data_IF_074931304375
#
_entry.id   IF_074931304375
#
_cell.length_a   1.000
_cell.length_b   1.000
_cell.length_c   1.000
_cell.angle_alpha   90.00
_cell.angle_beta   90.00
_cell.angle_gamma   90.00
#
_symmetry.space_group_name_H-M   'P 1'
#
loop_
_entity.id
_entity.type
_entity.pdbx_description
1 polymer ?
#
# COMPACT_ATOMS: atom_id res chain seq x y z
N UNK A 1 65.03 1.71 0.91
CA UNK A 1 64.75 0.98 -0.21
C UNK A 1 64.15 -0.44 -0.45
N UNK A 2 63.11 -0.50 -0.47
CA UNK A 2 61.93 0.79 -0.79
C UNK A 2 60.55 -0.57 -0.35
N UNK A 3 60.04 0.32 1.18
CA UNK A 3 58.67 -0.14 1.36
C UNK A 3 57.95 -0.57 0.45
N UNK A 4 57.30 -1.70 -0.30
CA UNK A 4 56.09 -1.76 -1.38
C UNK A 4 54.82 -1.40 -0.38
N UNK A 5 54.33 -0.56 0.28
CA UNK A 5 53.38 0.20 0.27
C UNK A 5 52.25 -0.22 -0.67
N UNK A 6 51.41 -1.74 -0.77
CA UNK A 6 50.15 -1.52 -0.98
C UNK A 6 49.31 -0.67 -0.85
N UNK A 7 48.69 0.23 -1.80
CA UNK A 7 47.45 1.17 -1.90
C UNK A 7 46.03 0.50 -1.19
N UNK A 8 45.87 0.92 0.11
CA UNK A 8 44.52 0.54 0.65
C UNK A 8 43.89 1.50 -0.22
N UNK A 9 43.02 0.89 -1.67
CA UNK A 9 41.94 1.39 -2.08
C UNK A 9 40.48 1.20 -1.57
N UNK A 10 40.39 2.36 -0.26
CA UNK A 10 38.55 1.94 0.66
C UNK A 10 38.04 3.00 -0.60
N UNK A 11 37.10 2.10 -1.27
CA UNK A 11 36.50 2.08 -1.90
C UNK A 11 35.24 1.74 -1.08
N UNK A 12 34.89 2.50 -0.64
CA UNK A 12 33.60 3.33 0.18
C UNK A 12 33.09 3.25 -0.73
N UNK A 13 32.03 1.33 -0.86
CA UNK A 13 30.78 1.24 -1.82
C UNK A 13 29.49 2.07 -1.02
N UNK A 14 29.30 3.22 -1.72
CA UNK A 14 27.92 4.01 -0.81
C UNK A 14 26.96 3.06 -2.06
N UNK A 15 26.26 2.07 -1.80
CA UNK A 15 25.05 1.82 -2.55
C UNK A 15 24.15 2.82 -2.76
N UNK A 16 24.36 3.03 -3.99
CA UNK A 16 22.80 4.60 -4.44
C UNK A 16 21.88 3.73 -3.89
N UNK A 17 21.28 3.86 -2.70
CA UNK A 17 20.14 3.01 -2.15
C UNK A 17 18.66 3.56 -3.58
N UNK A 18 18.86 4.96 -3.74
CA UNK A 18 17.76 5.19 -5.19
C UNK A 18 18.30 4.79 -5.99
N UNK A 19 18.83 4.74 -6.75
CA UNK A 19 19.45 3.18 -8.01
C UNK A 19 19.02 1.87 -7.47
N UNK A 20 19.42 1.40 -6.81
CA UNK A 20 18.57 0.00 -6.33
C UNK A 20 17.07 -0.19 -6.04
N UNK A 21 17.03 0.88 -5.30
CA UNK A 21 15.19 0.99 -5.23
C UNK A 21 14.84 1.36 -7.35
N UNK A 22 14.83 2.30 -7.84
CA UNK A 22 14.56 2.17 -9.02
C UNK A 22 14.51 0.75 -10.08
N UNK A 23 15.64 0.19 -10.23
CA UNK A 23 15.98 -0.99 -10.63
C UNK A 23 14.94 -1.81 -10.10
N UNK A 24 14.68 -2.04 -9.35
CA UNK A 24 13.48 -3.17 -7.64
C UNK A 24 12.68 -2.65 -8.78
N UNK A 25 12.06 -1.37 -8.75
CA UNK A 25 10.63 -1.12 -9.52
C UNK A 25 10.48 -1.08 -10.76
N UNK A 26 12.02 -0.99 -11.49
CA UNK A 26 11.76 -1.49 -12.84
C UNK A 26 11.67 -3.46 -12.98
N UNK A 27 12.20 -4.15 -12.53
CA UNK A 27 12.00 -5.04 -12.39
C UNK A 27 10.70 -5.68 -12.34
N UNK A 28 10.01 -4.83 -11.15
CA UNK A 28 8.58 -5.18 -10.72
C UNK A 28 7.89 -4.97 -11.79
N UNK A 29 7.48 -3.87 -12.17
CA UNK A 29 7.16 -3.22 -13.42
C UNK A 29 7.23 -4.08 -14.97
N UNK A 30 8.61 -4.85 -15.06
CA UNK A 30 8.63 -5.81 -15.99
C UNK A 30 8.39 -6.90 -15.99
N UNK A 31 8.14 -7.36 -14.62
CA UNK A 31 7.51 -8.71 -14.38
C UNK A 31 6.37 -8.84 -14.42
N UNK A 32 5.41 -7.68 -14.03
CA UNK A 32 3.69 -7.36 -14.06
C UNK A 32 3.25 -7.19 -15.40
N UNK A 33 4.32 -6.28 -16.88
CA UNK A 33 3.92 -6.15 -18.28
C UNK A 33 3.89 -7.56 -18.75
N UNK A 34 4.62 -8.99 -18.07
CA UNK A 34 5.25 -9.82 -18.52
C UNK A 34 3.17 -10.56 -18.81
N UNK A 35 2.84 -10.24 -17.49
CA UNK A 35 1.85 -11.03 -17.24
C UNK A 35 0.62 -9.64 -17.28
N UNK A 36 0.42 -9.24 -18.45
CA UNK A 36 -0.36 -7.61 -18.51
C UNK A 36 -1.76 -8.40 -18.66
N UNK A 37 -2.16 -9.40 -18.83
CA UNK A 37 -3.77 -9.86 -18.63
C UNK A 37 -4.19 -9.86 -17.03
N UNK A 38 -3.19 -10.52 -15.93
CA UNK A 38 -3.48 -10.38 -14.70
C UNK A 38 -3.54 -9.11 -14.08
N UNK A 39 -2.95 -8.06 -14.84
CA UNK A 39 -2.81 -6.89 -14.46
C UNK A 39 -4.20 -6.10 -14.92
N UNK A 40 -4.84 -6.32 -16.21
CA UNK A 40 -5.95 -6.12 -16.82
C UNK A 40 -7.30 -6.16 -16.40
N UNK A 41 -6.98 -8.04 -15.85
CA UNK A 41 -8.27 -8.42 -15.11
C UNK A 41 -8.38 -8.10 -13.80
N UNK A 42 -7.43 -7.62 -13.07
CA UNK A 42 -7.29 -6.88 -11.79
C UNK A 42 -8.00 -5.66 -11.57
N UNK A 43 -7.14 -4.66 -12.57
CA UNK A 43 -8.14 -3.51 -12.71
C UNK A 43 -9.52 -3.70 -13.18
N UNK A 44 -9.97 -4.50 -13.78
CA UNK A 44 -11.51 -4.15 -14.42
C UNK A 44 -11.82 -4.66 -13.11
N UNK A 45 -11.51 -6.29 -12.13
CA UNK A 45 -12.09 -6.05 -11.33
C UNK A 45 -12.53 -5.00 -10.13
N UNK A 46 -11.16 -4.37 -9.52
CA UNK A 46 -11.71 -3.28 -8.69
C UNK A 46 -12.65 -1.87 -9.01
N UNK A 47 -11.91 -2.08 -10.64
CA UNK A 47 -13.03 -0.87 -10.99
C UNK A 47 -14.27 -1.53 -11.03
N UNK A 48 -14.89 -2.34 -11.14
CA UNK A 48 -16.20 -3.04 -11.19
C UNK A 48 -16.32 -3.10 -9.98
N UNK A 49 -15.69 -3.56 -8.77
CA UNK A 49 -16.55 -3.01 -7.33
C UNK A 49 -16.50 -1.90 -7.13
N UNK A 50 -15.54 -0.82 -6.81
CA UNK A 50 -16.20 0.27 -6.77
C UNK A 50 -17.14 1.07 -7.82
N UNK A 51 -17.80 0.02 -9.26
CA UNK A 51 -18.70 0.89 -9.77
C UNK A 51 -19.64 0.59 -9.16
N UNK A 52 -19.56 -0.58 -8.89
CA UNK A 52 -21.11 -1.95 -8.14
C UNK A 52 -21.38 -0.66 -6.77
N UNK A 53 -20.05 -0.59 -6.32
CA UNK A 53 -20.36 0.05 -4.62
C UNK A 53 -20.63 1.56 -4.67
N UNK A 54 -20.66 2.23 -5.62
CA UNK A 54 -20.94 3.25 -5.84
C UNK A 54 -22.43 3.61 -6.76
N UNK A 55 -22.78 2.54 -7.25
CA UNK A 55 -24.01 2.34 -7.64
C UNK A 55 -25.12 1.93 -6.43
N UNK A 56 -24.42 0.77 -5.66
CA UNK A 56 -25.62 1.27 -4.66
C UNK A 56 -25.84 1.66 -3.92
N UNK A 57 -24.98 2.93 -3.92
CA UNK A 57 -25.53 3.88 -2.61
C UNK A 57 -25.78 5.21 -3.82
N UNK A 58 -25.52 5.66 -4.51
CA UNK A 58 -26.26 6.57 -5.41
C UNK A 58 -27.92 5.95 -5.70
N UNK A 59 -28.46 4.66 -5.52
CA UNK A 59 -29.26 4.03 -5.83
C UNK A 59 -29.88 4.69 -4.26
N UNK A 60 -29.34 4.56 -3.13
CA UNK A 60 -30.01 4.37 -1.44
C UNK A 60 -30.11 5.93 -1.77
N UNK A 61 -28.89 6.84 -1.95
CA UNK A 61 -29.42 8.27 -1.85
C UNK A 61 -29.71 8.91 -3.11
N UNK A 62 -30.43 7.93 -3.98
CA UNK A 62 -31.88 8.72 -4.70
C UNK A 62 -33.73 8.61 -3.98
N UNK A 63 -33.29 7.83 -2.68
CA UNK A 63 -34.56 7.38 -2.15
C UNK A 63 -34.27 8.19 -0.83
N UNK A 64 -33.05 8.84 -0.19
CA UNK A 64 -32.61 9.51 1.22
C UNK A 64 -32.10 10.25 0.94
N UNK A 65 -32.25 12.12 1.28
CA UNK A 65 -31.67 12.77 0.98
C UNK A 65 -30.33 12.77 2.13
N UNK A 66 -30.10 12.27 3.37
CA UNK A 66 -29.20 12.02 3.97
C UNK A 66 -29.34 10.69 4.93
N UNK A 67 -28.37 10.07 4.94
CA UNK A 67 -27.89 8.82 5.84
C UNK A 67 -27.35 9.03 6.77
N UNK A 68 -28.14 10.01 8.55
CA UNK A 68 -27.74 10.32 9.40
C UNK A 68 -27.79 11.61 9.19
N UNK A 69 -26.12 12.33 9.20
CA UNK A 69 -25.90 13.40 9.18
C UNK A 69 -24.93 13.48 7.67
N UNK A 70 -25.09 12.09 7.15
CA UNK A 70 -23.68 12.00 6.04
C UNK A 70 -24.57 12.20 4.75
N UNK A 71 -24.41 13.19 4.06
CA UNK A 71 -24.20 13.49 2.53
C UNK A 71 -23.53 13.12 1.85
N UNK A 72 -23.89 12.45 0.50
CA UNK A 72 -23.55 11.51 -0.14
C UNK A 72 -21.94 12.09 -0.39
N UNK A 73 -21.39 12.91 -0.96
CA UNK A 73 -20.32 13.02 -0.97
C UNK A 73 -18.89 12.82 -0.07
N UNK A 74 -19.51 13.38 1.37
CA UNK A 74 -19.27 12.55 2.66
C UNK A 74 -19.00 11.32 2.75
N UNK A 75 -20.11 10.98 2.10
CA UNK A 75 -20.30 8.95 2.31
C UNK A 75 -18.84 8.61 1.19
N UNK A 76 -18.57 9.01 0.10
CA UNK A 76 -17.57 8.76 -0.99
C UNK A 76 -16.56 9.25 -0.44
N UNK A 77 -15.99 10.28 0.27
CA UNK A 77 -14.89 10.14 1.01
C UNK A 77 -14.54 9.49 1.96
N UNK A 78 -15.17 8.89 2.79
CA UNK A 78 -15.09 7.67 4.21
C UNK A 78 -14.96 6.50 3.35
N UNK A 79 -15.87 6.21 2.21
CA UNK A 79 -15.23 5.16 0.99
C UNK A 79 -14.23 4.96 0.46
N UNK A 80 -13.65 5.92 0.17
CA UNK A 80 -11.91 6.19 -0.43
C UNK A 80 -11.21 6.18 0.63
N UNK A 81 -11.38 6.30 1.52
CA UNK A 81 -10.60 6.15 2.92
C UNK A 81 -10.09 5.18 2.88
N UNK A 82 -11.62 4.39 3.14
CA UNK A 82 -11.34 2.39 3.41
C UNK A 82 -10.63 1.65 2.43
N UNK A 83 -11.19 2.38 1.35
CA UNK A 83 -10.20 1.53 0.48
C UNK A 83 -8.52 1.95 0.40
N UNK A 84 -8.49 3.20 0.42
CA UNK A 84 -6.87 3.42 1.11
C UNK A 84 -6.23 2.80 2.19
N UNK A 85 -7.40 2.45 2.78
CA UNK A 85 -6.48 1.50 4.30
C UNK A 85 -6.34 0.45 4.13
N UNK A 86 -7.73 -0.08 2.97
CA UNK A 86 -7.62 -1.41 2.80
C UNK A 86 -6.60 -1.98 2.12
N UNK A 87 -6.24 -0.96 0.65
CA UNK A 87 -4.75 -1.03 -0.23
C UNK A 87 -3.64 -1.03 0.74
N UNK A 88 -3.22 0.00 1.53
CA UNK A 88 -1.88 -0.26 2.25
C UNK A 88 -2.05 -1.43 2.74
N UNK A 89 -3.06 -2.15 3.79
CA UNK A 89 -2.79 -3.48 4.15
C UNK A 89 -2.65 -4.58 3.28
N UNK A 90 -3.41 -4.60 2.31
CA UNK A 90 -3.01 -5.76 0.92
C UNK A 90 -1.44 -5.85 0.77
N UNK A 91 -1.10 -4.03 0.30
CA UNK A 91 0.24 -3.74 0.18
C UNK A 91 1.49 -4.96 1.23
N UNK A 92 1.10 -3.98 2.45
CA UNK A 92 2.24 -4.22 3.25
C UNK A 92 2.17 -5.86 3.89
N UNK A 93 0.86 -5.96 4.50
CA UNK A 93 0.97 -7.10 5.36
C UNK A 93 0.43 -8.26 5.17
N UNK A 94 -0.49 -8.90 3.73
CA UNK A 94 -0.73 -9.60 3.25
C UNK A 94 0.30 -10.93 2.95
N UNK A 95 1.43 -10.04 2.27
CA UNK A 95 3.06 -10.81 1.82
C UNK A 95 3.54 -10.88 3.04
N UNK A 96 3.57 -10.38 3.89
CA UNK A 96 4.20 -10.28 5.64
C UNK A 96 3.64 -11.50 6.20
N UNK A 97 2.75 -11.42 5.96
CA UNK A 97 1.34 -12.81 7.07
C UNK A 97 1.64 -14.12 6.22
N UNK A 98 1.96 -14.22 4.73
CA UNK A 98 2.10 -15.05 3.96
C UNK A 98 3.15 -15.94 4.24
N UNK A 99 4.73 -14.64 4.67
CA UNK A 99 6.16 -15.38 4.74
C UNK A 99 5.95 -16.12 5.58
N UNK A 100 5.34 -15.25 6.83
CA UNK A 100 5.37 -15.58 8.48
C UNK A 100 4.62 -16.84 8.48
N UNK A 101 3.67 -17.06 7.61
CA UNK A 101 3.04 -18.45 8.16
C UNK A 101 3.61 -19.46 7.59
N UNK A 102 4.65 -19.19 6.30
CA UNK A 102 5.61 -19.77 5.84
C UNK A 102 6.66 -20.14 6.28
N UNK A 103 7.43 -19.31 7.14
CA UNK A 103 8.68 -19.38 7.80
C UNK A 103 7.87 -20.10 9.48
N UNK A 104 6.96 -20.10 9.45
CA UNK A 104 6.41 -21.25 10.95
C UNK A 104 6.48 -22.59 10.32
N UNK A 105 5.53 -22.87 9.37
CA UNK A 105 5.67 -24.33 8.23
C UNK A 105 6.73 -24.85 8.33
N UNK A 106 7.93 -23.92 8.07
CA UNK A 106 9.28 -24.74 7.70
C UNK A 106 9.85 -25.19 9.04
N UNK A 107 9.98 -24.14 10.05
CA UNK A 107 10.73 -24.43 11.66
C UNK A 107 12.04 -23.70 11.08
N UNK A 108 12.02 -22.59 10.07
CA UNK A 108 13.13 -21.57 10.10
C UNK A 108 13.29 -20.26 11.04
N UNK A 109 11.76 -19.78 11.62
CA UNK A 109 11.66 -18.98 12.48
C UNK A 109 13.03 -18.73 13.27
N UNK A 110 13.48 -19.49 13.94
CA UNK A 110 14.65 -19.54 14.62
C UNK A 110 15.64 -19.30 14.26
N UNK A 111 16.04 -19.76 13.04
CA UNK A 111 16.95 -19.10 11.96
C UNK A 111 17.26 -17.78 11.70
N UNK A 112 15.26 -17.28 11.05
CA UNK A 112 15.41 -15.97 10.74
C UNK A 112 15.47 -14.68 12.16
N UNK A 113 15.31 -14.97 13.18
CA UNK A 113 15.56 -14.37 14.14
C UNK A 113 17.43 -14.15 14.48
N UNK A 114 18.18 -14.86 14.13
CA UNK A 114 19.44 -14.86 14.10
C UNK A 114 20.40 -14.39 12.86
N UNK A 115 20.04 -13.70 11.82
CA UNK A 115 19.97 -13.60 11.06
C UNK A 115 20.24 -11.77 11.03
N UNK A 116 21.72 -11.62 10.74
CA UNK A 116 21.73 -9.80 10.63
C UNK A 116 21.02 -8.94 9.26
N UNK A 117 19.89 -9.43 8.85
CA UNK A 117 20.02 -8.55 7.34
C UNK A 117 18.39 -8.40 6.89
N UNK A 118 18.06 -7.41 6.82
CA UNK A 118 16.96 -6.68 6.96
C UNK A 118 15.88 -7.50 5.19
N UNK A 119 15.49 -8.43 6.02
CA UNK A 119 14.50 -9.20 5.13
C UNK A 119 13.34 -8.27 4.80
N UNK A 120 13.03 -7.34 5.66
CA UNK A 120 12.06 -6.34 5.19
C UNK A 120 11.95 -5.36 3.87
N UNK A 121 13.20 -4.84 3.85
CA UNK A 121 13.44 -4.42 2.45
C UNK A 121 13.44 -5.36 0.88
N UNK A 122 13.87 -6.04 1.19
CA UNK A 122 13.87 -7.05 -0.11
C UNK A 122 12.73 -7.44 -0.74
N UNK A 123 11.98 -8.09 0.56
CA UNK A 123 10.68 -8.57 0.35
C UNK A 123 9.49 -7.43 0.32
N UNK A 124 9.42 -6.12 0.43
CA UNK A 124 8.87 -5.17 0.21
C UNK A 124 8.93 -4.31 -0.78
N UNK A 125 9.92 -4.45 -1.41
CA UNK A 125 10.26 -4.23 -3.05
C UNK A 125 9.87 -4.93 -3.89
N UNK A 126 10.18 -6.42 -3.99
CA UNK A 126 10.62 -7.29 -4.64
C UNK A 126 9.06 -7.40 -5.45
N UNK A 127 8.39 -7.15 -4.40
CA UNK A 127 6.73 -7.67 -4.91
C UNK A 127 5.75 -6.41 -4.64
N UNK A 128 6.16 -5.13 -5.32
CA UNK A 128 5.40 -4.35 -5.47
C UNK A 128 4.05 -5.21 -6.04
N UNK A 129 2.86 -5.22 -5.40
CA UNK A 129 1.37 -5.76 -6.26
C UNK A 129 1.45 -4.20 -7.13
N UNK A 130 1.50 -4.29 -7.74
CA UNK A 130 0.90 -3.33 -8.59
C UNK A 130 -0.87 -3.13 -8.83
N UNK A 131 -1.62 -4.12 -9.00
CA UNK A 131 -3.03 -4.47 -8.23
C UNK A 131 -3.39 -3.40 -7.08
N UNK A 132 -2.51 -3.32 -5.91
CA UNK A 132 -2.65 -2.35 -4.89
C UNK A 132 -2.42 -1.10 -5.83
N UNK A 133 -1.81 -0.56 -6.23
CA UNK A 133 -1.56 0.80 -6.72
C UNK A 133 -2.41 1.43 -7.61
N UNK A 134 -3.38 0.51 -8.42
CA UNK A 134 -4.48 0.59 -9.48
C UNK A 134 -5.15 1.34 -7.59
N UNK A 135 -5.66 0.24 -6.91
CA UNK A 135 -6.34 0.52 -6.02
C UNK A 135 -6.46 1.88 -4.82
N UNK A 136 -5.34 2.64 -4.61
CA UNK A 136 -5.12 3.93 -4.00
C UNK A 136 -4.97 4.25 -5.42
N UNK A 137 -4.92 4.65 -6.55
CA UNK A 137 -4.90 5.77 -7.64
C UNK A 137 -6.92 5.50 -7.45
N UNK A 138 -7.76 4.68 -7.80
CA UNK A 138 -8.80 4.29 -7.62
C UNK A 138 -9.36 5.57 -6.31
N UNK A 139 -9.03 5.06 -5.07
CA UNK A 139 -9.21 5.90 -4.17
C UNK A 139 -9.05 7.18 -4.11
N UNK A 140 -7.96 7.54 -4.45
CA UNK A 140 -7.48 9.03 -4.32
C UNK A 140 -8.39 9.69 -5.70
N UNK A 141 -8.72 9.60 -6.93
CA UNK A 141 -9.72 9.45 -7.92
C UNK A 141 -11.08 10.42 -6.93
N UNK A 142 -11.45 9.10 -6.29
CA UNK A 142 -12.91 9.37 -5.81
C UNK A 142 -12.59 10.14 -4.63
N UNK A 143 -11.71 10.01 -3.39
CA UNK A 143 -11.26 11.44 -3.09
C UNK A 143 -11.29 12.67 -2.96
N UNK A 144 -10.86 12.96 -3.85
CA UNK A 144 -10.70 14.25 -4.90
C UNK A 144 -11.71 14.42 -5.65
N UNK A 145 -12.58 13.79 -5.85
CA UNK A 145 -13.74 13.69 -6.70
C UNK A 145 -14.90 14.78 -5.44
N UNK A 146 -15.01 13.68 -4.38
CA UNK A 146 -15.50 13.99 -3.11
C UNK A 146 -15.04 15.27 -2.13
N UNK A 147 -13.93 15.56 -2.39
CA UNK A 147 -13.38 17.22 -1.64
C UNK A 147 -13.88 17.87 -2.88
N UNK A 148 -13.70 17.63 -4.02
CA UNK A 148 -14.72 18.64 -5.10
C UNK A 148 -15.95 19.16 -4.91
N UNK A 149 -16.72 18.42 -4.67
CA UNK A 149 -17.52 18.70 -3.82
C UNK A 149 -18.02 18.92 -2.41
N UNK A 150 -17.72 18.72 -1.76
CA UNK A 150 -17.19 19.57 -0.73
C UNK A 150 -16.42 21.00 -0.79
N UNK A 151 -17.52 21.21 0.13
CA UNK A 151 -16.82 23.07 0.54
C UNK A 151 -16.06 23.10 1.39
N UNK A 152 -15.02 21.79 1.80
CA UNK A 152 -14.30 22.15 2.62
C UNK A 152 -12.78 22.75 2.37
N UNK A 153 -12.51 23.46 3.82
CA UNK A 153 -10.49 24.33 3.60
C UNK A 153 -9.54 23.39 3.71
N UNK A 154 -9.09 22.91 2.99
CA UNK A 154 -8.10 22.17 2.62
C UNK A 154 -6.93 22.82 3.81
N UNK A 155 -6.94 22.84 4.56
CA UNK A 155 -5.60 23.48 5.92
C UNK A 155 -4.70 21.94 6.26
N UNK A 156 -3.48 22.78 6.28
CA UNK A 156 -2.34 21.77 6.67
C UNK A 156 -2.73 20.94 8.06
N UNK A 157 -2.88 21.79 8.64
CA UNK A 157 -3.10 20.76 10.15
C UNK A 157 -4.55 19.40 9.90
N UNK A 158 -5.37 19.76 8.95
CA UNK A 158 -6.25 18.74 8.37
C UNK A 158 -5.59 17.53 7.66
N UNK A 159 -4.77 18.25 6.99
CA UNK A 159 -3.85 16.91 6.07
C UNK A 159 -3.17 16.17 7.42
N UNK A 160 -2.28 16.88 7.78
CA UNK A 160 -1.69 16.27 9.30
C UNK A 160 -2.25 14.85 10.16
N UNK A 161 -3.45 15.52 10.42
CA UNK A 161 -4.21 14.62 11.05
C UNK A 161 -4.80 13.57 10.35
N UNK A 162 -5.30 13.86 8.93
CA UNK A 162 -5.95 12.86 8.09
C UNK A 162 -5.09 11.88 7.87
N UNK A 163 -3.81 12.14 7.99
CA UNK A 163 -2.46 11.07 7.71
C UNK A 163 -2.17 10.45 9.27
N UNK A 164 -2.30 11.08 9.76
CA UNK A 164 -2.04 10.46 11.87
C UNK A 164 -3.58 9.22 11.53
N UNK A 165 -4.38 9.67 11.16
CA UNK A 165 -6.13 8.90 11.43
C UNK A 165 -5.42 7.34 10.25
N UNK A 166 -5.04 7.82 9.27
CA UNK A 166 -4.71 6.73 8.68
C UNK A 166 -3.89 5.76 9.21
N UNK A 167 -2.60 6.20 9.78
CA UNK A 167 -1.97 5.35 10.73
C UNK A 167 -2.31 4.62 11.32
N UNK A 168 -2.90 5.12 12.13
CA UNK A 168 -3.70 4.83 13.69
C UNK A 168 -4.81 3.62 12.98
N UNK A 169 -5.62 3.76 12.05
CA UNK A 169 -6.58 3.05 11.33
C UNK A 169 -6.09 1.83 10.91
N UNK A 170 -4.41 2.00 10.10
CA UNK A 170 -3.88 0.61 9.51
C UNK A 170 -2.78 -0.18 10.90
N UNK A 171 -2.37 0.56 12.08
CA UNK A 171 -2.17 -0.13 13.43
C UNK A 171 -3.15 -0.43 14.00
N UNK A 172 -4.43 -0.08 13.96
CA UNK A 172 -5.34 -1.09 14.82
C UNK A 172 -5.78 -2.78 13.81
N UNK A 173 -5.78 -1.83 12.48
CA UNK A 173 -6.26 -3.31 11.70
C UNK A 173 -5.67 -4.11 11.80
N UNK A 174 -3.96 -4.10 11.37
CA UNK A 174 -2.86 -4.68 11.88
C UNK A 174 -2.92 -5.40 13.11
N UNK A 175 -3.37 -4.83 14.57
CA UNK A 175 -3.45 -5.21 15.44
C UNK A 175 -4.43 -6.44 15.68
N UNK A 176 -5.52 -5.86 15.15
CA UNK A 176 -6.74 -6.96 15.31
C UNK A 176 -6.49 -7.99 14.28
N UNK A 177 -6.00 -8.36 13.41
CA UNK A 177 -5.56 -9.40 12.24
C UNK A 177 -4.15 -10.05 12.76
N UNK A 178 -3.77 -9.44 13.66
CA UNK A 178 -2.75 -10.30 14.12
C UNK A 178 -3.37 -11.42 15.74
N UNK A 179 -4.55 -11.04 16.10
CA UNK A 179 -5.54 -11.35 17.35
C UNK A 179 -6.42 -12.34 17.10
N UNK A 180 -6.44 -12.26 15.65
CA UNK A 180 -7.16 -12.90 15.50
C UNK A 180 -6.29 -14.22 14.17
N UNK A 181 -5.30 -14.37 14.04
CA UNK A 181 -4.54 -14.75 13.60
C UNK A 181 -3.69 -15.93 14.62
#
# INVERSE_FOLDING_TARGET
>A
MNHEQLPETDHTFRPNYFRVWSTFFRNSLVREMTFRANFLITLVTRAFWLSAQLLLFEVIYSHVDAIGDWTRYEYFAFMATGMLVNAIVETFFMPNCANFSELIRTGDLDFALLKPIDTQFLVSFEKVNLPMLVQVVLAGILMWYSLAHLDVTVTAGRVLTYFILIAVAVAFFYSLMIALA
#
